data_IF_664349756808
#
_entry.id   IF_664349756808
#
_cell.length_a   1.000
_cell.length_b   1.000
_cell.length_c   1.000
_cell.angle_alpha   90.00
_cell.angle_beta   90.00
_cell.angle_gamma   90.00
#
_symmetry.space_group_name_H-M   'P 1'
#
loop_
_entity.id
_entity.type
_entity.pdbx_description
1 polymer ?
#
# COMPACT_ATOMS: atom_id res chain seq x y z
N UNK A 1 -32.84 35.54 2.47
CA UNK A 1 -33.51 34.41 1.93
C UNK A 1 -34.05 33.62 3.76
N UNK A 2 -35.05 33.37 3.24
CA UNK A 2 -36.09 32.94 4.49
C UNK A 2 -36.01 30.90 4.54
N UNK A 3 -35.32 30.48 5.56
CA UNK A 3 -35.04 29.14 5.51
C UNK A 3 -36.57 28.77 5.72
N UNK A 4 -36.86 27.30 4.69
CA UNK A 4 -38.25 26.82 4.99
C UNK A 4 -37.05 25.89 6.01
N UNK A 5 -38.10 25.21 6.78
CA UNK A 5 -37.78 23.81 7.61
C UNK A 5 -38.29 22.76 6.84
N UNK A 6 -37.54 21.89 5.82
CA UNK A 6 -38.15 20.65 5.51
C UNK A 6 -37.83 19.18 6.37
N UNK A 7 -39.28 19.45 7.38
CA UNK A 7 -39.82 18.38 7.76
C UNK A 7 -40.33 17.20 6.80
N UNK A 8 -39.40 16.16 6.94
CA UNK A 8 -39.22 14.95 5.65
C UNK A 8 -39.07 14.31 6.49
N UNK A 9 -40.37 13.63 7.43
CA UNK A 9 -40.92 12.26 8.41
C UNK A 9 -41.29 11.24 7.22
N UNK A 10 -39.85 10.76 7.09
CA UNK A 10 -40.33 9.43 6.55
C UNK A 10 -40.37 8.34 7.33
N UNK A 11 -41.99 8.11 7.70
CA UNK A 11 -42.29 7.05 8.83
C UNK A 11 -42.13 5.48 7.93
N UNK A 12 -41.11 5.04 7.82
CA UNK A 12 -40.57 3.62 7.31
C UNK A 12 -41.68 2.60 8.29
N UNK A 13 -42.16 1.89 7.73
CA UNK A 13 -43.18 1.08 8.66
C UNK A 13 -41.95 -0.34 9.29
N UNK A 14 -42.12 -0.36 10.54
CA UNK A 14 -41.22 -1.31 11.24
C UNK A 14 -41.27 -2.62 10.64
N UNK A 15 -40.71 -2.97 9.23
CA UNK A 15 -40.58 -4.54 8.72
C UNK A 15 -39.83 -5.42 9.41
N UNK A 16 -40.95 -5.74 10.91
CA UNK A 16 -40.61 -7.10 11.18
C UNK A 16 -39.60 -8.07 10.35
N UNK A 17 -39.50 -8.32 9.48
CA UNK A 17 -38.66 -9.13 8.55
C UNK A 17 -37.89 -9.72 9.77
N UNK A 18 -38.03 -10.71 10.13
CA UNK A 18 -37.28 -11.37 11.65
C UNK A 18 -35.93 -11.23 11.10
N UNK A 19 -34.96 -10.58 12.02
CA UNK A 19 -33.55 -10.49 12.77
C UNK A 19 -33.54 -11.98 12.65
N UNK A 20 -34.00 -13.11 12.92
CA UNK A 20 -33.79 -14.12 13.47
C UNK A 20 -33.49 -15.05 12.28
N UNK A 21 -34.61 -15.13 11.62
CA UNK A 21 -34.50 -15.25 10.17
C UNK A 21 -32.91 -15.09 9.41
N UNK A 22 -32.82 -13.96 9.65
CA UNK A 22 -31.66 -12.86 8.74
C UNK A 22 -30.31 -13.83 9.45
N UNK A 23 -30.07 -14.33 10.81
CA UNK A 23 -29.24 -15.04 11.50
C UNK A 23 -29.30 -16.03 11.33
N UNK A 24 -30.45 -16.93 11.23
CA UNK A 24 -30.50 -18.20 10.46
C UNK A 24 -29.84 -18.77 9.17
N UNK A 25 -30.50 -17.80 8.90
CA UNK A 25 -30.37 -17.58 7.08
C UNK A 25 -28.73 -17.88 6.82
N UNK A 26 -28.09 -16.73 7.53
CA UNK A 26 -26.77 -15.71 7.59
C UNK A 26 -25.82 -17.42 8.24
N UNK A 27 -26.16 -17.79 9.36
CA UNK A 27 -25.50 -19.21 10.14
C UNK A 27 -25.55 -20.31 9.06
N UNK A 28 -26.66 -20.39 8.65
CA UNK A 28 -26.72 -21.53 7.90
C UNK A 28 -26.03 -21.61 6.20
N UNK A 29 -25.79 -20.06 5.30
CA UNK A 29 -25.39 -20.04 4.50
C UNK A 29 -22.83 -20.24 4.50
N UNK A 30 -22.94 -19.80 5.58
CA UNK A 30 -22.14 -19.60 6.41
C UNK A 30 -21.20 -21.03 6.44
N UNK A 31 -21.97 -21.59 7.66
CA UNK A 31 -21.69 -23.12 7.36
C UNK A 31 -21.96 -24.10 6.71
N UNK A 32 -22.86 -24.17 5.37
CA UNK A 32 -22.60 -24.63 3.92
C UNK A 32 -21.53 -24.33 2.93
N UNK A 33 -21.31 -22.88 3.08
CA UNK A 33 -19.88 -22.45 2.58
C UNK A 33 -18.83 -22.94 3.19
N UNK A 34 -18.57 -23.22 4.23
CA UNK A 34 -17.17 -23.58 5.03
C UNK A 34 -17.04 -24.86 4.62
N UNK A 35 -18.48 -25.71 4.85
CA UNK A 35 -18.59 -27.38 4.51
C UNK A 35 -18.14 -27.33 2.81
N UNK A 36 -18.49 -26.80 2.21
CA UNK A 36 -17.84 -27.09 0.58
C UNK A 36 -16.54 -26.59 0.52
N UNK A 37 -15.85 -25.50 1.10
CA UNK A 37 -14.43 -25.35 1.03
C UNK A 37 -13.14 -26.19 1.90
N UNK A 38 -14.04 -26.68 2.51
CA UNK A 38 -13.17 -27.44 3.27
C UNK A 38 -13.33 -29.09 2.55
N UNK A 39 -14.51 -29.08 1.91
CA UNK A 39 -14.61 -31.06 1.40
C UNK A 39 -13.79 -30.29 0.31
N UNK A 40 -13.82 -29.29 -0.81
CA UNK A 40 -12.79 -28.91 -1.57
C UNK A 40 -11.35 -28.96 -1.80
N UNK A 41 -10.68 -27.94 -0.46
CA UNK A 41 -9.53 -28.52 0.42
C UNK A 41 -9.25 -30.12 0.47
N UNK A 42 -10.38 -30.83 0.54
CA UNK A 42 -9.75 -31.75 1.43
C UNK A 42 -9.69 -33.21 0.10
N UNK A 43 -10.25 -32.90 -0.66
CA UNK A 43 -10.49 -33.63 -2.04
C UNK A 43 -9.56 -33.23 -3.23
N UNK A 44 -9.61 -31.68 -3.58
CA UNK A 44 -8.69 -31.06 -4.32
C UNK A 44 -7.75 -30.28 -3.97
N UNK A 45 -6.58 -30.69 -5.07
CA UNK A 45 -5.13 -29.98 -4.57
C UNK A 45 -4.88 -28.51 -5.12
N UNK A 46 -5.41 -27.49 -4.51
CA UNK A 46 -5.19 -26.10 -5.11
C UNK A 46 -4.10 -26.16 -5.93
N UNK A 47 -4.27 -25.09 -7.49
CA UNK A 47 -3.15 -24.68 -8.29
C UNK A 47 -2.56 -24.06 -7.46
N UNK A 48 -0.93 -24.19 -7.72
CA UNK A 48 0.11 -23.69 -7.01
C UNK A 48 -0.28 -22.00 -6.05
N UNK A 49 -0.01 -21.98 -5.08
CA UNK A 49 -0.91 -20.86 -4.75
C UNK A 49 0.02 -19.48 -5.01
N UNK A 50 1.21 -19.94 -5.45
CA UNK A 50 1.98 -18.79 -6.04
C UNK A 50 1.96 -18.43 -7.76
N UNK A 51 1.59 -19.20 -8.51
CA UNK A 51 0.95 -19.27 -10.08
C UNK A 51 0.16 -18.60 -9.75
N UNK A 52 -1.19 -18.81 -9.18
CA UNK A 52 -2.48 -18.27 -8.64
C UNK A 52 -2.12 -16.39 -8.32
N UNK A 53 -1.45 -16.49 -7.51
CA UNK A 53 -1.05 -15.41 -7.17
C UNK A 53 -0.43 -14.25 -7.71
N UNK A 54 0.46 -14.70 -9.07
CA UNK A 54 1.04 -14.00 -9.97
C UNK A 54 0.23 -13.95 -11.36
N UNK A 55 -1.16 -14.52 -11.37
CA UNK A 55 -2.31 -14.85 -12.43
C UNK A 55 -2.97 -13.70 -11.84
N UNK A 56 -3.43 -12.89 -10.70
CA UNK A 56 -3.56 -11.96 -9.87
C UNK A 56 -3.50 -10.64 -9.86
N UNK A 57 -1.94 -10.91 -9.45
CA UNK A 57 -1.10 -9.97 -8.70
C UNK A 57 0.16 -9.35 -10.10
N UNK A 58 0.17 -10.49 -10.97
CA UNK A 58 1.68 -9.84 -11.80
C UNK A 58 1.73 -9.12 -12.22
N UNK A 59 0.17 -8.21 -12.95
CA UNK A 59 0.66 -7.48 -13.35
C UNK A 59 0.20 -5.75 -12.58
N UNK A 60 -0.31 -6.34 -11.38
CA UNK A 60 -0.04 -4.96 -10.12
C UNK A 60 1.32 -4.35 -9.80
N UNK A 61 2.14 -4.81 -10.20
CA UNK A 61 3.28 -4.10 -9.63
C UNK A 61 4.32 -5.00 -8.49
N UNK A 62 3.48 -6.37 -7.97
CA UNK A 62 4.23 -6.64 -6.59
C UNK A 62 5.58 -7.66 -7.31
N UNK A 63 6.60 -7.41 -6.82
CA UNK A 63 7.47 -7.99 -6.95
C UNK A 63 7.71 -9.03 -5.54
N UNK A 64 8.51 -10.21 -5.81
CA UNK A 64 9.29 -11.03 -4.86
C UNK A 64 9.81 -10.45 -4.20
N UNK A 65 9.59 -10.33 -2.87
CA UNK A 65 10.48 -10.20 -1.89
C UNK A 65 11.45 -11.57 -1.10
N UNK A 66 12.65 -11.69 -1.69
CA UNK A 66 14.09 -12.68 -0.78
C UNK A 66 13.95 -12.19 1.07
N UNK A 67 14.57 -13.34 1.05
CA UNK A 67 14.61 -12.71 2.69
C UNK A 67 15.47 -11.99 3.07
N UNK A 68 16.42 -11.77 2.76
CA UNK A 68 17.39 -10.86 2.73
C UNK A 68 17.19 -9.46 2.41
N UNK A 69 15.98 -9.47 1.52
CA UNK A 69 15.51 -8.32 1.44
C UNK A 69 14.38 -7.87 2.82
N UNK A 70 13.71 -8.93 3.13
CA UNK A 70 13.09 -8.48 3.80
C UNK A 70 14.06 -8.06 5.63
N UNK A 71 14.67 -8.27 6.01
CA UNK A 71 15.86 -8.07 6.56
C UNK A 71 15.54 -6.37 6.69
N UNK A 72 16.11 -5.90 5.33
CA UNK A 72 16.53 -4.72 4.95
C UNK A 72 15.18 -3.87 4.96
N UNK A 73 14.24 -4.30 4.31
CA UNK A 73 12.44 -3.61 4.55
C UNK A 73 12.17 -2.72 6.09
N UNK A 74 12.94 -3.51 6.68
CA UNK A 74 11.92 -2.98 8.57
C UNK A 74 12.79 -1.81 8.22
N UNK A 75 14.02 -1.56 7.92
CA UNK A 75 15.06 -0.41 8.64
C UNK A 75 14.06 0.64 7.24
N UNK A 76 13.95 0.30 6.43
CA UNK A 76 13.12 1.50 5.45
C UNK A 76 12.07 2.29 5.51
N UNK A 77 11.14 0.97 6.52
CA UNK A 77 9.82 1.62 6.79
C UNK A 77 9.61 2.23 8.38
N UNK A 78 11.10 3.05 8.87
CA UNK A 78 10.82 3.32 10.12
C UNK A 78 10.72 5.14 9.61
N UNK A 79 9.90 5.61 8.50
CA UNK A 79 9.83 6.87 8.20
C UNK A 79 8.63 7.45 9.14
N UNK A 80 9.16 8.50 9.64
CA UNK A 80 8.29 9.01 11.13
C UNK A 80 7.25 10.50 10.14
N UNK A 81 7.96 10.79 8.86
CA UNK A 81 6.83 11.58 8.17
C UNK A 81 7.57 13.23 8.58
N UNK A 82 8.90 13.25 9.40
CA UNK A 82 9.82 14.62 9.63
C UNK A 82 9.74 15.57 8.58
N UNK A 83 9.57 15.10 7.49
CA UNK A 83 9.93 16.52 6.66
C UNK A 83 11.60 17.08 6.46
N UNK A 84 12.40 16.23 7.66
CA UNK A 84 13.62 17.03 7.50
C UNK A 84 14.43 16.90 6.37
N UNK A 85 14.80 15.77 5.56
CA UNK A 85 15.24 15.04 4.25
C UNK A 85 14.74 16.43 3.25
N UNK A 86 13.23 17.09 3.48
CA UNK A 86 13.11 18.15 2.03
C UNK A 86 14.09 19.35 2.13
N UNK A 87 14.44 19.82 3.66
CA UNK A 87 15.12 20.97 3.53
C UNK A 87 16.34 21.36 2.62
N UNK A 88 16.05 22.37 1.45
CA UNK A 88 16.65 22.30 0.03
C UNK A 88 16.57 21.85 -0.58
N UNK A 89 15.50 21.17 -0.88
CA UNK A 89 14.51 20.26 -2.30
C UNK A 89 14.11 21.18 -3.07
N UNK A 90 13.53 22.43 -2.54
CA UNK A 90 12.83 22.64 -3.28
C UNK A 90 13.49 23.11 -5.12
N UNK A 91 14.79 23.37 -5.32
CA UNK A 91 14.69 23.90 -7.17
C UNK A 91 15.16 23.07 -7.36
N UNK A 92 15.32 21.13 -6.85
CA UNK A 92 15.15 19.80 -7.29
C UNK A 92 13.52 19.49 -7.33
N UNK A 93 12.69 19.76 -6.54
CA UNK A 93 11.25 19.61 -7.02
C UNK A 93 10.94 20.15 -8.41
N UNK A 94 11.21 21.26 -8.55
CA UNK A 94 10.63 22.79 -9.61
C UNK A 94 11.22 21.82 -10.57
N UNK A 95 12.61 21.45 -10.85
CA UNK A 95 13.24 20.97 -12.07
C UNK A 95 13.04 19.96 -12.10
N UNK A 96 12.36 19.06 -11.52
CA UNK A 96 11.64 17.28 -11.88
C UNK A 96 10.39 17.97 -12.45
N UNK A 97 9.70 18.90 -12.44
CA UNK A 97 8.17 19.16 -13.29
C UNK A 97 7.19 18.00 -12.60
N UNK A 98 7.34 18.05 -11.60
CA UNK A 98 6.15 17.22 -10.65
C UNK A 98 6.76 15.77 -10.90
N UNK A 99 7.69 15.09 -11.14
CA UNK A 99 8.18 13.72 -11.12
C UNK A 99 9.13 13.15 -9.57
N UNK A 100 9.23 14.61 -8.85
CA UNK A 100 9.88 14.40 -7.66
C UNK A 100 9.23 15.24 -6.89
N UNK A 101 8.36 14.74 -5.67
CA UNK A 101 7.65 15.40 -4.89
C UNK A 101 8.31 15.78 -3.50
N UNK A 102 9.51 15.81 -3.56
CA UNK A 102 10.55 16.00 -2.23
C UNK A 102 10.77 14.21 -2.02
N UNK A 103 11.69 14.33 -0.81
CA UNK A 103 12.23 13.00 -0.30
C UNK A 103 11.68 12.55 0.74
N UNK A 104 11.13 12.99 1.29
CA UNK A 104 9.80 12.39 2.44
C UNK A 104 9.20 11.59 1.68
N UNK A 105 8.08 12.44 1.18
CA UNK A 105 6.79 11.78 0.31
C UNK A 105 7.91 10.49 -0.86
N UNK A 106 8.85 10.58 -1.57
CA UNK A 106 9.49 9.27 -2.11
C UNK A 106 9.61 8.24 -1.33
N UNK A 107 10.05 8.65 0.18
CA UNK A 107 10.60 7.06 1.16
C UNK A 107 9.19 6.63 0.99
N UNK A 108 8.31 7.44 1.87
CA UNK A 108 7.04 6.79 2.53
C UNK A 108 5.94 6.10 1.03
N UNK A 109 6.22 6.81 -0.09
CA UNK A 109 5.97 6.14 -1.64
C UNK A 109 6.55 4.49 -1.90
N UNK A 110 7.89 4.75 -1.61
CA UNK A 110 8.91 3.51 -2.25
C UNK A 110 8.83 2.72 -0.52
N UNK A 111 8.11 2.35 0.46
CA UNK A 111 8.51 2.06 1.55
C UNK A 111 6.73 1.35 1.97
N UNK A 112 6.11 1.47 1.71
CA UNK A 112 4.72 1.17 1.88
C UNK A 112 3.60 1.45 0.47
N UNK A 113 4.43 1.22 -0.48
CA UNK A 113 3.39 0.91 -1.84
C UNK A 113 3.93 0.41 -2.72
N UNK A 114 4.53 -0.99 -3.14
CA UNK A 114 5.13 -2.01 -4.00
C UNK A 114 4.66 -1.61 -5.36
N UNK A 115 3.45 -1.13 -5.60
CA UNK A 115 3.17 -0.62 -6.78
C UNK A 115 3.29 0.05 -7.69
N UNK A 116 3.88 1.38 -6.76
CA UNK A 116 4.61 2.73 -6.94
C UNK A 116 5.52 2.74 -7.49
N UNK A 117 6.83 1.25 -7.56
CA UNK A 117 8.21 1.31 -7.61
C UNK A 117 8.35 1.68 -9.11
N UNK A 118 7.94 1.82 -10.08
CA UNK A 118 8.43 2.35 -11.11
C UNK A 118 8.18 4.33 -11.27
N UNK A 119 7.22 4.37 -10.51
CA UNK A 119 7.31 6.03 -9.99
C UNK A 119 8.61 6.50 -8.76
N UNK A 120 8.70 5.61 -7.84
CA UNK A 120 9.44 5.90 -6.71
C UNK A 120 11.02 5.76 -7.68
N UNK A 121 11.27 4.84 -8.21
CA UNK A 121 12.56 5.00 -9.19
C UNK A 121 12.76 6.07 -10.05
N UNK A 122 11.66 6.98 -10.70
CA UNK A 122 11.87 7.61 -11.36
C UNK A 122 11.81 8.90 -10.73
N UNK A 123 11.47 9.23 -9.03
CA UNK A 123 11.82 10.27 -8.42
C UNK A 123 12.84 10.18 -7.79
N UNK A 124 13.73 9.22 -7.72
CA UNK A 124 14.80 8.56 -7.24
C UNK A 124 16.26 9.02 -8.46
N UNK A 125 15.87 8.65 -9.95
CA UNK A 125 16.62 9.80 -10.31
C UNK A 125 16.73 11.39 -10.66
N UNK A 126 16.15 11.83 -9.84
CA UNK A 126 16.58 12.91 -9.87
C UNK A 126 17.09 13.27 -8.50
N UNK A 127 17.47 12.77 -7.47
CA UNK A 127 18.38 12.86 -6.37
C UNK A 127 19.71 12.30 -6.50
N UNK A 128 20.95 13.46 -6.97
CA UNK A 128 22.48 12.41 -6.88
C UNK A 128 22.64 11.22 -5.52
N UNK A 129 23.18 10.26 -5.74
CA UNK A 129 23.43 10.06 -4.77
C UNK A 129 24.42 10.23 -3.51
N UNK A 130 24.96 11.42 -3.74
CA UNK A 130 25.71 11.87 -2.56
C UNK A 130 24.87 12.99 -1.36
N UNK A 131 24.02 13.51 -2.28
CA UNK A 131 22.77 14.14 -2.19
C UNK A 131 22.09 12.85 -1.09
N UNK A 132 21.59 11.64 -1.25
CA UNK A 132 21.33 10.88 -0.54
C UNK A 132 22.04 10.58 0.81
N UNK A 133 23.22 10.52 0.08
CA UNK A 133 23.96 9.63 1.71
C UNK A 133 24.05 11.14 2.52
N UNK A 134 24.12 13.08 2.11
CA UNK A 134 24.41 13.69 2.97
C UNK A 134 22.98 14.09 3.48
N UNK A 135 21.81 13.82 3.01
CA UNK A 135 20.43 13.32 3.54
C UNK A 135 20.20 12.67 5.13
N UNK A 136 20.57 11.47 4.58
CA UNK A 136 20.81 10.11 5.55
C UNK A 136 21.06 10.66 6.79
N UNK A 137 21.95 11.69 6.74
CA UNK A 137 22.97 12.11 8.11
C UNK A 137 22.06 12.94 9.37
N UNK A 138 20.89 13.58 8.59
CA UNK A 138 19.77 14.35 8.96
C UNK A 138 18.71 13.94 9.35
N UNK A 139 18.39 12.70 8.67
CA UNK A 139 17.19 11.93 9.32
C UNK A 139 17.48 11.51 10.37
N UNK A 140 16.34 11.67 11.44
CA UNK A 140 16.64 11.60 13.08
C UNK A 140 16.71 9.87 13.34
N UNK A 141 15.72 9.23 12.20
CA UNK A 141 15.17 7.52 12.69
C UNK A 141 16.37 7.14 11.08
N UNK A 142 17.53 7.43 10.83
CA UNK A 142 18.53 7.15 10.13
C UNK A 142 17.74 5.72 8.53
N UNK A 143 17.17 6.78 8.01
CA UNK A 143 16.45 5.68 6.84
C UNK A 143 17.71 6.10 5.94
N UNK A 144 17.99 4.66 5.52
CA UNK A 144 19.46 4.23 4.21
C UNK A 144 18.75 4.70 2.77
N UNK A 145 18.66 6.28 2.82
CA UNK A 145 18.35 6.19 1.26
C UNK A 145 18.84 6.19 0.34
N UNK A 146 19.90 6.02 -0.19
CA UNK A 146 21.28 5.42 -0.92
C UNK A 146 20.38 4.10 -1.57
N UNK A 147 20.35 2.84 -0.36
CA UNK A 147 20.31 1.67 -0.23
C UNK A 147 18.33 1.29 -0.62
N UNK A 148 18.00 2.07 -0.18
CA UNK A 148 16.47 2.24 -0.77
C UNK A 148 15.99 2.96 -2.28
N UNK A 149 17.02 3.84 -2.46
CA UNK A 149 16.81 4.06 -4.31
C UNK A 149 17.43 2.81 -4.91
N UNK A 150 18.39 2.11 -4.75
CA UNK A 150 18.99 0.96 -5.17
C UNK A 150 17.92 -0.46 -5.43
N UNK A 151 17.17 -0.68 -4.06
CA UNK A 151 16.39 -1.37 -3.54
C UNK A 151 15.43 -1.50 -5.06
N UNK A 152 14.65 0.04 -4.54
CA UNK A 152 13.79 0.61 -5.37
C UNK A 152 13.93 0.19 -7.01
N UNK A 153 15.00 0.50 -7.19
CA UNK A 153 15.35 0.56 -8.70
C UNK A 153 15.29 -1.29 -9.63
N UNK A 154 16.28 -1.98 -8.54
CA UNK A 154 15.85 -3.10 -9.19
C UNK A 154 14.67 -3.48 -9.04
N UNK A 155 13.42 -3.36 -7.98
CA UNK A 155 12.07 -3.93 -7.80
C UNK A 155 11.30 -3.24 -8.87
N UNK A 156 11.42 -2.05 -9.16
CA UNK A 156 10.97 -1.60 -10.93
C UNK A 156 10.98 -2.04 -12.08
N UNK A 157 9.97 -2.86 -12.07
CA UNK A 157 10.05 -3.39 -13.67
C UNK A 157 9.87 -2.72 -15.08
#
# INVERSE_FOLDING_TARGET
MPDRPVERTLAHPPTKVGVLSGRALAAFLLSWSFLKVVLRSLFTKPPPGLQVFHENYGTEGLQPIEAEEREVMERFSRCIACGRCDLGEGSRIAASRGAYPGLMPLVLAATRSMPDYVAAARGFAHVPVEVLRAKARTCPVRIPFEALAEFVAKKAP
#
